data_IF_812379323365
#
_entry.id   IF_812379323365
#
_cell.length_a   1.000
_cell.length_b   1.000
_cell.length_c   1.000
_cell.angle_alpha   90.00
_cell.angle_beta   90.00
_cell.angle_gamma   90.00
#
_symmetry.space_group_name_H-M   'P 1'
#
loop_
_entity.id
_entity.type
_entity.pdbx_description
1 polymer ?
#
# COMPACT_ATOMS: atom_id res chain seq x y z
N UNK A 1 -13.34 22.09 -24.90
CA UNK A 1 -14.54 21.50 -23.86
C UNK A 1 -13.57 21.13 -23.04
N UNK A 2 -13.27 21.80 -21.65
CA UNK A 2 -12.72 21.18 -20.43
C UNK A 2 -13.43 19.81 -20.32
N UNK A 3 -12.31 18.95 -19.63
CA UNK A 3 -12.61 18.00 -19.10
C UNK A 3 -12.71 18.59 -17.91
N UNK A 4 -14.08 18.10 -17.22
CA UNK A 4 -14.45 18.33 -15.64
C UNK A 4 -13.57 17.47 -14.91
N UNK A 5 -13.08 17.88 -14.35
CA UNK A 5 -11.39 16.95 -13.33
C UNK A 5 -13.14 16.45 -12.53
N UNK A 6 -13.65 15.08 -12.04
CA UNK A 6 -13.75 14.66 -11.19
C UNK A 6 -13.61 14.77 -10.06
N UNK A 7 -13.03 15.64 -9.09
CA UNK A 7 -12.48 15.44 -7.96
C UNK A 7 -13.66 15.08 -6.70
N UNK A 8 -13.10 13.91 -7.32
CA UNK A 8 -13.07 12.62 -6.10
C UNK A 8 -12.55 12.51 -4.74
N UNK A 9 -13.32 13.51 -3.55
CA UNK A 9 -12.95 13.79 -2.34
C UNK A 9 -12.89 12.48 -2.01
N UNK A 10 -12.30 12.32 -0.69
CA UNK A 10 -12.18 11.18 -0.50
C UNK A 10 -12.97 10.73 1.11
N UNK A 11 -13.86 9.83 1.06
CA UNK A 11 -14.94 9.62 1.64
C UNK A 11 -14.25 8.93 3.33
N UNK A 12 -14.41 10.12 4.40
CA UNK A 12 -14.26 9.94 6.05
C UNK A 12 -15.26 8.88 6.35
N UNK A 13 -15.27 7.75 6.41
CA UNK A 13 -16.14 6.54 7.22
C UNK A 13 -15.92 6.71 8.80
N UNK A 14 -17.27 7.18 9.00
CA UNK A 14 -17.32 7.30 11.29
C UNK A 14 -17.68 5.92 11.22
N UNK A 15 -17.10 4.70 10.95
CA UNK A 15 -17.06 3.07 11.64
C UNK A 15 -16.21 2.53 11.36
N UNK A 16 -15.18 3.05 10.19
CA UNK A 16 -13.85 2.28 9.76
C UNK A 16 -12.78 2.92 10.05
N UNK A 17 -11.83 2.52 10.01
CA UNK A 17 -10.09 3.11 9.58
C UNK A 17 -10.42 3.54 8.27
N UNK A 18 -9.93 5.00 7.76
CA UNK A 18 -9.75 5.63 6.40
C UNK A 18 -8.49 5.61 6.21
N UNK A 19 -7.81 5.34 5.22
CA UNK A 19 -6.56 5.79 4.76
C UNK A 19 -5.98 6.42 3.54
N UNK A 20 -5.41 7.64 3.71
CA UNK A 20 -5.39 8.36 3.12
C UNK A 20 -4.36 8.44 2.22
N UNK A 21 -3.86 7.63 0.99
CA UNK A 21 -2.55 7.12 0.67
C UNK A 21 -1.84 8.53 0.19
N UNK A 22 -0.49 8.59 0.18
CA UNK A 22 0.26 9.70 -0.57
C UNK A 22 0.00 9.57 -1.94
N UNK A 23 -0.50 8.76 -2.70
CA UNK A 23 -0.75 8.85 -4.33
C UNK A 23 -1.80 9.08 -4.82
N UNK A 24 -3.22 9.59 -3.53
CA UNK A 24 -4.19 10.36 -3.63
C UNK A 24 -4.08 11.90 -3.12
N UNK A 25 -3.07 11.76 -2.74
CA UNK A 25 -2.55 13.49 -2.22
C UNK A 25 -2.59 14.50 -3.40
N UNK A 26 -2.83 15.75 -2.86
CA UNK A 26 -1.96 16.40 -3.76
C UNK A 26 -0.73 17.24 -3.00
N UNK A 27 0.25 17.42 -3.80
CA UNK A 27 2.06 17.07 -3.41
C UNK A 27 2.33 18.65 -3.75
N UNK A 28 3.07 19.24 -3.11
CA UNK A 28 3.06 20.68 -3.38
C UNK A 28 5.10 20.69 -3.15
N UNK A 29 5.68 21.60 -3.93
CA UNK A 29 7.19 21.67 -3.90
C UNK A 29 8.05 20.91 -4.42
N UNK A 30 8.60 20.07 -3.81
CA UNK A 30 9.76 19.38 -3.99
C UNK A 30 9.15 17.89 -4.35
N UNK A 31 8.43 17.47 -3.78
CA UNK A 31 7.51 16.42 -3.47
C UNK A 31 7.08 15.54 -4.35
N UNK A 32 7.36 14.39 -4.75
CA UNK A 32 7.27 13.96 -5.72
C UNK A 32 6.25 12.07 -5.21
N UNK A 33 5.75 11.45 -6.54
CA UNK A 33 5.75 10.39 -6.71
C UNK A 33 6.85 9.59 -6.90
N UNK A 34 6.91 8.18 -6.01
CA UNK A 34 8.47 7.06 -6.50
C UNK A 34 8.02 6.35 -7.64
N UNK A 35 8.45 6.70 -8.81
CA UNK A 35 8.15 5.72 -10.04
C UNK A 35 7.86 4.52 -10.02
N UNK A 36 7.31 3.64 -10.02
CA UNK A 36 7.22 2.00 -9.77
C UNK A 36 7.16 1.62 -11.63
N UNK A 37 8.07 1.54 -12.37
CA UNK A 37 7.87 1.73 -13.93
C UNK A 37 8.24 -0.22 -13.91
N UNK A 38 7.57 -0.92 -13.44
CA UNK A 38 7.15 -1.93 -14.65
C UNK A 38 6.79 -2.46 -15.49
N UNK A 39 6.85 -3.58 -16.53
CA UNK A 39 6.13 -3.37 -17.67
C UNK A 39 4.71 -4.39 -17.60
N UNK A 40 3.75 -3.55 -16.94
CA UNK A 40 2.26 -3.78 -17.06
C UNK A 40 1.72 -4.31 -17.73
N UNK A 41 0.86 -5.48 -17.92
CA UNK A 41 -0.59 -5.93 -19.07
C UNK A 41 -1.36 -4.53 -19.32
N UNK A 42 -1.43 -3.24 -18.38
CA UNK A 42 -2.05 -2.22 -18.72
C UNK A 42 -1.75 -0.94 -19.35
N UNK A 43 -2.54 0.10 -19.84
CA UNK A 43 -1.43 0.99 -20.57
C UNK A 43 -1.52 2.35 -19.56
N UNK A 44 -2.13 1.93 -18.35
CA UNK A 44 -1.77 2.89 -16.69
C UNK A 44 -0.21 2.85 -16.37
N UNK A 45 0.96 3.36 -16.40
CA UNK A 45 2.01 3.27 -15.65
C UNK A 45 1.44 3.12 -13.82
N UNK A 46 2.63 2.42 -13.21
CA UNK A 46 2.15 3.27 -11.64
C UNK A 46 1.75 4.45 -11.33
N UNK A 47 0.80 4.80 -10.59
CA UNK A 47 0.60 6.42 -9.60
C UNK A 47 1.37 6.24 -8.87
N UNK A 48 2.69 5.74 -8.77
CA UNK A 48 3.41 6.06 -7.96
C UNK A 48 3.34 4.65 -6.51
N UNK A 49 4.19 4.71 -5.84
CA UNK A 49 4.16 3.72 -4.61
C UNK A 49 3.83 4.74 -2.92
N UNK A 50 4.60 5.74 -3.09
CA UNK A 50 4.69 6.69 -1.73
C UNK A 50 4.85 8.28 -2.46
N UNK A 51 5.05 9.41 -1.66
CA UNK A 51 5.68 10.71 -1.44
C UNK A 51 6.87 10.33 -0.95
N UNK A 52 7.92 11.13 -1.55
CA UNK A 52 9.04 11.38 -1.44
C UNK A 52 9.59 12.92 -1.91
N UNK A 53 11.03 13.03 -1.69
CA UNK A 53 11.71 14.43 -1.76
C UNK A 53 11.38 15.35 -1.01
N UNK A 54 10.44 15.56 -0.07
CA UNK A 54 10.10 15.94 1.04
C UNK A 54 11.44 16.58 1.72
N UNK A 55 11.85 17.71 1.46
CA UNK A 55 13.30 18.26 1.30
C UNK A 55 13.30 19.59 1.94
N UNK A 56 11.86 20.29 1.94
CA UNK A 56 11.67 22.04 2.52
C UNK A 56 10.54 22.06 3.41
N UNK A 57 10.47 22.89 4.36
CA UNK A 57 9.47 23.06 5.59
C UNK A 57 8.29 24.06 4.28
N UNK A 58 7.91 24.32 3.30
CA UNK A 58 7.62 25.01 2.34
C UNK A 58 7.15 23.68 1.32
N UNK A 59 7.25 22.77 1.53
CA UNK A 59 6.60 21.79 1.12
C UNK A 59 5.48 20.88 1.46
N UNK A 60 4.39 20.60 0.99
CA UNK A 60 3.23 19.93 1.74
C UNK A 60 2.63 18.96 1.15
N UNK A 61 1.78 17.97 1.75
CA UNK A 61 1.18 16.96 1.70
C UNK A 61 -0.59 17.46 1.37
N UNK A 62 -1.24 16.86 0.75
CA UNK A 62 -2.74 17.70 1.06
C UNK A 62 -3.94 16.66 0.35
N UNK A 63 -4.88 16.20 1.27
CA UNK A 63 -6.17 15.86 0.39
C UNK A 63 -7.23 16.29 0.76
N UNK A 64 -7.98 16.31 -0.26
CA UNK A 64 -9.67 16.68 -0.19
C UNK A 64 -10.22 15.71 0.56
N UNK A 65 -10.96 15.62 1.44
CA UNK A 65 -11.66 14.77 2.44
C UNK A 65 -13.61 15.01 2.45
N UNK A 66 -14.08 14.15 2.24
CA UNK A 66 -15.50 14.57 2.87
C UNK A 66 -15.47 13.72 4.13
N UNK A 67 -15.79 14.30 4.85
CA UNK A 67 -16.30 13.98 6.19
C UNK A 67 -17.55 13.96 6.24
N UNK A 68 -17.96 12.22 6.51
CA UNK A 68 -19.53 12.04 6.67
C UNK A 68 -19.98 12.25 8.05
N UNK A 69 -19.43 12.21 9.21
CA UNK A 69 -19.61 12.30 10.26
C UNK A 69 -18.87 13.51 11.48
N UNK A 70 -18.68 14.11 11.59
CA UNK A 70 -18.09 15.36 12.61
C UNK A 70 -17.70 14.40 13.58
N UNK A 71 -16.69 14.82 13.97
CA UNK A 71 -15.71 13.98 15.73
C UNK A 71 -14.46 13.95 15.48
N UNK A 72 -13.82 12.64 16.43
CA UNK A 72 -12.36 12.96 17.08
C UNK A 72 -11.81 11.48 16.18
N UNK A 73 -10.77 11.64 15.90
CA UNK A 73 -9.85 10.86 14.96
C UNK A 73 -8.44 10.63 15.45
N UNK A 74 -8.29 9.80 15.59
CA UNK A 74 -7.09 8.71 16.16
C UNK A 74 -6.11 8.88 15.14
N UNK A 75 -4.77 9.74 14.92
CA UNK A 75 -3.98 9.41 13.46
C UNK A 75 -2.60 8.59 13.79
N UNK A 76 -2.69 7.98 12.34
CA UNK A 76 -1.28 7.30 12.23
C UNK A 76 -0.78 7.78 11.28
N UNK A 77 0.49 7.48 10.76
CA UNK A 77 1.15 7.63 9.45
C UNK A 77 1.79 6.62 9.20
N UNK A 78 2.04 5.63 8.46
CA UNK A 78 3.45 5.05 7.36
C UNK A 78 3.88 6.00 7.00
N UNK A 79 5.50 5.72 7.15
CA UNK A 79 6.27 6.18 6.29
C UNK A 79 8.08 5.29 6.66
N UNK A 80 8.64 5.82 5.76
CA UNK A 80 10.01 5.27 6.17
C UNK A 80 11.19 6.53 6.24
N UNK A 81 12.16 6.43 7.06
CA UNK A 81 13.05 7.58 7.44
C UNK A 81 14.54 6.58 7.58
N UNK A 82 15.38 7.24 6.75
CA UNK A 82 16.18 6.22 6.77
C UNK A 82 17.18 6.44 8.07
N UNK A 83 18.43 5.85 8.24
CA UNK A 83 19.20 6.15 9.66
C UNK A 83 20.26 7.37 9.09
N UNK A 84 20.19 8.79 10.23
CA UNK A 84 21.27 9.85 9.88
C UNK A 84 20.27 11.02 8.96
N UNK A 85 18.80 10.96 8.99
CA UNK A 85 18.23 12.64 8.90
C UNK A 85 17.21 12.55 10.33
N UNK A 86 17.21 11.60 10.99
CA UNK A 86 15.78 11.45 11.85
C UNK A 86 15.69 12.88 12.65
N UNK A 87 14.69 12.95 13.83
CA UNK A 87 14.12 14.12 14.33
C UNK A 87 13.80 15.10 13.70
N UNK A 88 13.41 15.12 12.47
CA UNK A 88 12.17 16.06 11.78
C UNK A 88 10.87 16.14 12.11
N UNK A 89 10.22 17.35 12.98
CA UNK A 89 9.09 17.50 13.31
C UNK A 89 7.98 17.94 12.19
N UNK A 90 6.85 17.39 12.38
CA UNK A 90 5.76 17.64 11.15
C UNK A 90 4.31 17.89 12.02
N UNK A 91 3.34 18.57 11.18
CA UNK A 91 2.05 18.43 11.58
C UNK A 91 1.18 17.79 10.46
N UNK A 92 0.05 17.79 10.68
CA UNK A 92 -1.31 17.29 10.47
C UNK A 92 -2.14 18.07 10.80
N UNK A 93 -2.60 18.73 10.04
CA UNK A 93 -4.22 20.24 9.86
C UNK A 93 -5.20 19.78 9.35
N UNK A 94 -6.63 19.85 10.34
CA UNK A 94 -7.43 19.94 9.36
C UNK A 94 -8.52 21.07 10.12
N UNK A 95 -8.63 22.60 9.16
CA UNK A 95 -9.14 23.14 10.01
C UNK A 95 -8.33 24.25 11.07
N UNK A 96 -9.15 24.64 12.01
CA UNK A 96 -8.46 24.59 13.54
C UNK A 96 -7.72 23.62 14.43
N UNK A 97 -8.28 22.69 13.87
CA UNK A 97 -7.36 21.07 14.40
C UNK A 97 -6.00 20.64 14.20
N UNK A 98 -5.05 20.18 14.78
CA UNK A 98 -4.00 19.61 14.69
C UNK A 98 -3.51 18.83 15.48
N UNK A 99 -2.32 17.70 14.66
CA UNK A 99 -1.97 16.54 16.02
C UNK A 99 -0.44 16.74 15.30
N UNK A 100 0.55 16.54 15.95
CA UNK A 100 2.13 16.89 15.70
C UNK A 100 2.55 15.67 16.15
N UNK A 101 3.50 15.75 15.13
CA UNK A 101 5.17 14.34 15.49
C UNK A 101 6.00 14.64 15.41
N UNK A 102 6.88 13.28 15.64
CA UNK A 102 8.52 13.50 15.53
C UNK A 102 9.12 12.27 14.54
N UNK A 103 9.21 12.63 13.81
CA UNK A 103 9.96 11.32 12.62
C UNK A 103 11.13 10.97 13.62
N UNK A 104 10.87 9.88 13.46
CA UNK A 104 11.67 8.17 14.33
C UNK A 104 12.71 7.68 12.95
N UNK A 105 13.49 7.36 13.02
CA UNK A 105 14.19 6.48 12.26
C UNK A 105 13.88 5.53 11.54
N UNK A 106 13.58 4.56 10.54
CA UNK A 106 12.96 3.13 10.47
C UNK A 106 13.89 2.03 10.32
N UNK A 107 13.31 0.61 10.37
CA UNK A 107 14.18 -0.26 10.69
C UNK A 107 14.07 -1.13 9.66
N UNK A 108 12.99 -1.59 10.27
CA UNK A 108 11.90 -2.48 8.93
C UNK A 108 12.53 -4.30 9.02
N UNK A 109 12.68 -4.68 8.05
CA UNK A 109 12.94 -6.15 7.83
C UNK A 109 13.94 -6.24 6.81
N UNK A 110 13.91 -5.63 5.79
CA UNK A 110 15.01 -4.59 4.53
C UNK A 110 16.46 -4.59 5.07
N UNK A 111 17.99 -4.85 4.99
CA UNK A 111 18.73 -4.42 5.60
C UNK A 111 19.27 -3.11 5.18
N UNK A 112 20.34 -2.92 5.81
CA UNK A 112 20.44 -1.24 5.53
C UNK A 112 20.75 -0.40 4.46
N UNK A 113 21.03 -0.63 3.19
CA UNK A 113 20.73 -0.48 1.95
C UNK A 113 19.57 -0.02 1.40
N UNK A 114 18.71 -0.45 2.04
CA UNK A 114 17.22 -0.45 1.55
C UNK A 114 16.45 0.05 2.53
N UNK A 115 16.52 0.61 3.83
CA UNK A 115 16.55 1.65 4.95
C UNK A 115 14.95 2.43 4.76
N UNK A 116 15.15 3.24 3.20
CA UNK A 116 14.55 3.70 2.64
C UNK A 116 12.63 3.39 1.97
N UNK A 117 12.97 1.82 2.47
CA UNK A 117 11.84 1.26 2.00
C UNK A 117 11.59 0.51 3.26
N UNK A 118 11.83 0.57 4.31
CA UNK A 118 11.18 0.01 5.46
C UNK A 118 10.52 0.86 6.17
N UNK A 119 9.04 0.82 5.71
CA UNK A 119 8.05 1.31 5.89
C UNK A 119 7.41 1.44 7.26
N UNK A 120 7.16 1.72 8.63
CA UNK A 120 6.70 1.25 9.83
C UNK A 120 5.42 2.40 9.92
N UNK A 121 4.36 1.97 11.12
CA UNK A 121 3.85 2.67 11.55
C UNK A 121 3.77 3.54 12.52
N UNK A 122 3.54 4.55 13.07
CA UNK A 122 3.41 5.38 13.75
C UNK A 122 2.34 6.15 14.08
N UNK A 123 1.79 5.49 15.23
CA UNK A 123 1.01 6.66 15.94
C UNK A 123 1.20 7.74 16.58
N UNK A 124 0.28 9.04 15.93
CA UNK A 124 0.75 10.44 16.51
C UNK A 124 0.28 10.33 18.32
N UNK A 125 0.42 11.22 18.88
CA UNK A 125 -0.27 11.43 20.16
C UNK A 125 -1.68 12.43 19.83
N UNK A 126 -2.82 12.40 20.50
CA UNK A 126 -3.69 13.17 20.63
C UNK A 126 -4.56 12.74 19.71
N UNK A 127 -5.65 13.60 19.28
CA UNK A 127 -7.07 13.50 17.99
C UNK A 127 -6.91 14.43 17.22
N UNK A 128 -7.24 14.18 16.10
CA UNK A 128 -7.54 15.51 15.18
C UNK A 128 -9.16 15.40 14.76
N UNK A 129 -9.92 16.54 15.38
CA UNK A 129 -10.78 16.99 15.54
C UNK A 129 -11.46 17.32 14.01
N UNK A 130 -12.36 16.87 13.07
CA UNK A 130 -12.85 16.93 11.76
C UNK A 130 -14.60 17.08 12.12
N UNK A 131 -14.75 18.44 11.46
CA UNK A 131 -16.23 19.26 11.24
C UNK A 131 -16.41 17.80 10.17
N UNK A 132 -17.60 18.16 10.13
CA UNK A 132 -18.83 17.37 8.94
C UNK A 132 -18.86 17.96 7.64
N UNK A 133 -18.21 17.05 6.68
CA UNK A 133 -18.47 17.60 4.96
C UNK A 133 -17.59 18.22 4.09
N UNK A 134 -17.04 18.81 3.23
CA UNK A 134 -15.75 18.73 2.64
C UNK A 134 -14.78 19.46 3.53
N UNK A 135 -13.50 19.33 3.62
CA UNK A 135 -12.21 19.94 4.26
C UNK A 135 -11.56 19.19 3.72
N UNK A 136 -10.12 19.80 3.70
CA UNK A 136 -8.60 19.50 3.36
C UNK A 136 -7.74 19.44 4.92
N UNK A 137 -7.39 17.93 4.16
CA UNK A 137 -6.34 17.68 5.51
C UNK A 137 -4.82 18.01 5.13
N UNK A 138 -3.71 18.93 5.62
CA UNK A 138 -2.68 18.60 5.09
C UNK A 138 -1.58 18.28 6.03
N UNK A 139 -0.54 17.81 5.62
CA UNK A 139 0.64 17.21 6.73
C UNK A 139 1.71 18.57 5.76
N UNK A 140 2.49 19.41 6.65
CA UNK A 140 3.24 19.74 6.48
C UNK A 140 4.48 20.11 7.32
N UNK A 141 5.77 19.96 7.32
CA UNK A 141 6.89 19.99 8.00
C UNK A 141 7.39 20.97 8.95
N UNK A 142 7.55 20.97 10.43
CA UNK A 142 7.60 22.18 11.44
C UNK A 142 9.22 22.76 11.26
N UNK A 143 9.85 21.43 11.44
CA UNK A 143 11.76 21.62 11.50
C UNK A 143 11.72 20.40 10.74
N UNK A 144 13.00 21.03 10.19
CA UNK A 144 14.30 20.06 9.52
C UNK A 144 15.96 20.26 10.22
N UNK A 145 15.94 19.39 11.04
CA UNK A 145 17.06 19.56 11.34
C UNK A 145 18.63 19.24 10.33
N UNK A 146 18.23 17.61 9.59
CA UNK A 146 19.07 17.01 8.42
C UNK A 146 19.26 18.13 6.96
N UNK A 147 19.79 17.39 6.65
CA UNK A 147 19.74 17.95 5.15
C UNK A 147 19.05 16.92 4.23
N UNK A 148 18.80 15.98 4.56
CA UNK A 148 18.25 14.85 3.73
C UNK A 148 16.61 14.91 3.91
N UNK A 149 15.63 13.95 3.56
CA UNK A 149 14.51 14.14 3.52
C UNK A 149 13.67 14.13 5.06
N UNK A 150 12.83 14.59 4.84
CA UNK A 150 11.89 14.30 6.36
C UNK A 150 10.84 13.44 6.31
N UNK A 151 10.96 12.37 5.20
CA UNK A 151 10.69 10.79 5.50
C UNK A 151 10.09 10.96 3.95
N UNK A 152 9.77 9.58 3.71
CA UNK A 152 8.96 9.11 2.49
C UNK A 152 7.52 8.60 3.26
N UNK A 153 6.95 9.38 2.47
CA UNK A 153 5.26 8.94 3.48
C UNK A 153 4.33 8.09 2.59
N UNK A 154 4.15 7.05 3.41
CA UNK A 154 3.03 6.05 2.37
C UNK A 154 1.82 6.26 2.58
N UNK A 155 1.13 6.62 3.52
CA UNK A 155 -0.36 6.75 4.08
C UNK A 155 -0.33 7.32 5.51
N UNK A 156 -1.58 8.36 5.33
CA UNK A 156 -2.34 8.68 6.58
C UNK A 156 -3.25 7.70 7.37
N UNK A 157 -3.67 7.56 8.09
CA UNK A 157 -4.62 6.27 9.00
C UNK A 157 -5.56 7.15 10.11
N UNK A 158 -6.61 7.34 9.44
CA UNK A 158 -7.64 8.08 10.05
C UNK A 158 -8.82 7.37 11.37
N UNK A 159 -8.49 7.00 12.46
CA UNK A 159 -9.34 6.14 13.45
C UNK A 159 -10.19 6.63 14.20
N UNK A 160 -11.68 6.48 13.73
CA UNK A 160 -12.58 7.85 14.30
C UNK A 160 -12.56 6.93 15.63
N UNK A 161 -12.24 7.89 16.68
CA UNK A 161 -12.23 7.78 18.02
C UNK A 161 -13.51 6.91 18.68
N UNK A 162 -14.94 7.43 18.57
CA UNK A 162 -16.34 6.78 18.80
C UNK A 162 -16.18 5.24 17.82
N UNK A 163 -15.52 4.65 17.17
CA UNK A 163 -16.05 3.53 16.66
C UNK A 163 -14.55 2.78 16.76
N UNK A 164 -13.74 3.02 18.01
CA UNK A 164 -12.11 2.31 17.96
C UNK A 164 -12.61 0.79 18.56
N UNK A 165 -13.23 0.67 19.49
CA UNK A 165 -13.40 -0.58 20.53
C UNK A 165 -14.30 -1.19 19.33
N UNK A 166 -15.15 -1.18 18.39
CA UNK A 166 -15.94 -1.63 17.42
C UNK A 166 -15.19 -2.16 16.43
N UNK A 167 -14.10 -1.52 15.94
CA UNK A 167 -13.30 -1.74 14.74
C UNK A 167 -11.87 -2.64 15.68
N UNK A 168 -11.81 -2.97 17.03
CA UNK A 168 -10.85 -3.58 17.35
C UNK A 168 -11.89 -4.91 17.76
N UNK A 169 -12.97 -4.85 17.86
CA UNK A 169 -13.70 -6.24 18.14
C UNK A 169 -13.65 -6.81 16.82
N UNK A 170 -14.13 -6.22 15.62
CA UNK A 170 -14.27 -6.56 13.89
C UNK A 170 -12.80 -7.34 13.85
N UNK A 171 -11.81 -6.19 14.40
CA UNK A 171 -10.74 -7.39 13.96
C UNK A 171 -10.14 -8.16 14.56
N UNK A 172 -10.89 -8.16 16.04
CA UNK A 172 -10.85 -9.84 16.90
C UNK A 172 -11.53 -10.99 16.27
N UNK A 173 -12.65 -10.47 15.62
CA UNK A 173 -13.57 -11.45 15.13
C UNK A 173 -13.15 -11.87 13.94
N UNK A 174 -12.28 -10.94 13.12
CA UNK A 174 -11.31 -11.76 11.63
C UNK A 174 -10.56 -12.39 12.03
N UNK A 175 -10.05 -11.99 13.24
CA UNK A 175 -8.65 -12.79 13.33
C UNK A 175 -8.97 -14.29 13.81
N UNK A 176 -10.18 -14.12 14.64
CA UNK A 176 -10.70 -15.65 15.29
C UNK A 176 -11.42 -16.69 13.81
N UNK A 177 -11.71 -15.89 13.24
CA UNK A 177 -12.44 -16.30 11.47
C UNK A 177 -11.04 -16.94 10.50
N UNK A 178 -9.90 -16.56 10.95
CA UNK A 178 -8.96 -17.09 10.40
C UNK A 178 -8.71 -18.34 9.72
N UNK A 179 -8.63 -19.16 8.74
CA UNK A 179 -8.46 -20.67 8.80
C UNK A 179 -7.53 -21.19 9.77
N UNK A 180 -7.77 -22.14 10.20
CA UNK A 180 -7.04 -23.47 10.89
C UNK A 180 -5.79 -23.55 10.00
N UNK A 181 -4.49 -22.85 10.22
CA UNK A 181 -3.24 -23.50 9.36
C UNK A 181 -2.50 -24.58 9.90
N UNK A 182 -3.30 -25.51 11.20
CA UNK A 182 -2.29 -26.64 11.27
C UNK A 182 -1.88 -27.58 10.31
N UNK A 183 -2.84 -27.60 9.02
CA UNK A 183 -2.70 -28.63 8.35
C UNK A 183 -1.71 -28.36 7.59
N UNK A 184 -1.23 -26.79 6.90
CA UNK A 184 0.59 -26.62 6.45
C UNK A 184 1.61 -26.93 7.30
N UNK A 185 1.32 -27.18 8.60
CA UNK A 185 2.58 -27.05 9.49
C UNK A 185 2.21 -28.76 9.47
N UNK A 186 1.22 -29.22 9.67
CA UNK A 186 1.20 -30.93 9.11
C UNK A 186 1.86 -31.31 7.72
N UNK A 187 1.38 -30.80 6.59
CA UNK A 187 2.10 -30.87 5.38
C UNK A 187 3.45 -31.24 5.51
N UNK A 188 4.05 -30.89 6.78
CA UNK A 188 6.09 -30.86 6.58
C UNK A 188 6.95 -29.46 5.57
N UNK A 189 6.06 -30.04 4.18
CA UNK A 189 7.03 -29.29 3.10
C UNK A 189 5.83 -29.21 2.14
N UNK A 190 5.85 -28.12 1.25
CA UNK A 190 5.32 -27.76 -0.04
C UNK A 190 6.60 -27.34 -0.61
N UNK A 191 5.90 -27.28 -1.45
CA UNK A 191 7.05 -26.37 -3.29
C UNK A 191 6.27 -25.08 -3.66
N UNK A 192 7.23 -24.51 -4.12
CA UNK A 192 7.05 -22.88 -4.39
C UNK A 192 7.31 -23.13 -6.18
N UNK A 193 6.38 -22.66 -6.87
CA UNK A 193 7.11 -21.94 -8.23
C UNK A 193 6.68 -20.90 -8.99
N UNK A 194 7.72 -20.08 -8.71
CA UNK A 194 8.03 -18.76 -9.62
C UNK A 194 7.62 -18.84 -11.23
N UNK A 195 6.55 -18.47 -11.70
CA UNK A 195 5.79 -18.71 -12.53
C UNK A 195 5.48 -17.67 -13.32
N UNK A 196 5.66 -17.33 -14.44
CA UNK A 196 5.75 -15.54 -15.20
C UNK A 196 6.01 -15.46 -16.49
N UNK A 197 5.91 -14.18 -16.62
CA UNK A 197 6.30 -14.01 -18.10
C UNK A 197 7.35 -14.30 -18.93
N UNK A 198 8.41 -14.30 -18.16
CA UNK A 198 9.75 -14.69 -18.35
C UNK A 198 9.86 -16.59 -18.41
N UNK A 199 8.86 -17.01 -17.75
CA UNK A 199 8.58 -18.58 -18.10
C UNK A 199 9.33 -19.25 -19.69
N UNK A 200 10.36 -20.01 -19.57
CA UNK A 200 10.61 -20.96 -20.77
C UNK A 200 9.66 -22.35 -20.69
N UNK A 201 9.16 -22.10 -21.55
CA UNK A 201 8.49 -24.06 -22.14
C UNK A 201 10.17 -25.27 -22.15
N UNK A 202 9.75 -26.34 -22.21
CA UNK A 202 10.56 -27.39 -21.74
C UNK A 202 11.51 -27.57 -22.65
N UNK A 203 11.19 -27.35 -24.03
CA UNK A 203 11.70 -27.42 -25.46
C UNK A 203 11.07 -25.82 -26.32
N UNK A 204 11.79 -25.79 -27.18
CA UNK A 204 11.55 -24.32 -28.04
C UNK A 204 11.48 -23.00 -27.52
N UNK A 205 11.53 -22.29 -27.74
CA UNK A 205 11.66 -20.42 -28.15
C UNK A 205 10.13 -20.42 -26.64
N UNK A 206 10.35 -19.23 -25.90
CA UNK A 206 9.25 -18.94 -25.10
C UNK A 206 8.27 -18.26 -26.24
N UNK A 207 7.27 -18.59 -25.09
CA UNK A 207 6.14 -17.85 -25.51
C UNK A 207 5.16 -17.12 -25.14
N UNK A 208 4.46 -16.12 -25.82
CA UNK A 208 3.92 -14.98 -25.12
C UNK A 208 2.90 -15.88 -23.64
N UNK A 209 2.91 -14.72 -23.09
CA UNK A 209 2.71 -15.53 -21.31
C UNK A 209 1.20 -16.53 -21.55
N UNK A 210 0.20 -15.83 -22.50
CA UNK A 210 -1.66 -16.41 -22.44
C UNK A 210 -1.29 -17.26 -23.07
N UNK A 211 -0.43 -17.67 -23.71
CA UNK A 211 -0.10 -19.32 -24.24
C UNK A 211 0.63 -20.20 -23.87
N UNK A 212 1.21 -19.76 -22.90
CA UNK A 212 1.59 -20.59 -21.77
C UNK A 212 1.10 -21.06 -21.25
N UNK A 213 0.23 -20.05 -20.62
CA UNK A 213 -1.00 -20.47 -19.66
C UNK A 213 -2.37 -21.54 -20.29
N UNK A 214 -2.56 -21.36 -21.49
CA UNK A 214 -3.73 -22.28 -22.10
C UNK A 214 -2.81 -23.57 -21.92
N UNK A 215 -1.47 -23.23 -22.43
CA UNK A 215 -1.19 -24.54 -22.90
C UNK A 215 0.04 -25.57 -21.58
N UNK A 216 -0.46 -24.84 -20.55
CA UNK A 216 0.35 -25.59 -19.20
C UNK A 216 -0.87 -26.65 -18.59
N UNK A 217 0.24 -27.80 -18.69
CA UNK A 217 -0.47 -29.26 -18.58
C UNK A 217 -1.07 -29.09 -16.92
N UNK A 218 -1.73 -28.99 -16.12
CA UNK A 218 -2.25 -28.64 -15.12
C UNK A 218 -2.44 -30.45 -14.49
N UNK A 219 -2.76 -31.13 -15.06
CA UNK A 219 -2.95 -33.14 -14.29
C UNK A 219 -0.90 -33.29 -14.61
N UNK A 220 -0.36 -32.96 -15.68
CA UNK A 220 1.52 -33.46 -15.75
C UNK A 220 2.07 -32.74 -14.23
N UNK A 221 1.43 -31.61 -14.46
CA UNK A 221 2.28 -30.40 -13.08
C UNK A 221 1.72 -31.30 -11.66
N UNK A 222 0.63 -31.49 -11.99
CA UNK A 222 -0.06 -32.25 -10.52
C UNK A 222 0.52 -33.30 -10.16
N UNK A 223 0.60 -35.07 -10.73
CA UNK A 223 1.48 -35.66 -11.20
C UNK A 223 2.95 -35.36 -10.53
N UNK A 224 3.40 -34.68 -10.87
CA UNK A 224 5.22 -34.57 -10.46
C UNK A 224 4.92 -34.01 -9.16
N UNK A 225 4.25 -33.24 -8.94
CA UNK A 225 4.27 -32.46 -7.42
C UNK A 225 4.11 -33.83 -6.69
N UNK A 226 2.85 -34.43 -6.88
CA UNK A 226 2.27 -35.37 -5.90
C UNK A 226 3.79 -36.39 -5.94
N UNK A 227 4.30 -36.75 -6.57
CA UNK A 227 5.13 -37.70 -7.06
C UNK A 227 6.47 -37.12 -5.99
N UNK A 228 7.06 -36.21 -5.51
CA UNK A 228 7.77 -35.38 -4.96
C UNK A 228 7.19 -35.60 -3.34
N UNK A 229 5.95 -36.10 -3.13
CA UNK A 229 5.68 -36.01 -1.56
C UNK A 229 5.14 -34.62 -0.98
N UNK A 230 5.07 -33.63 -1.45
CA UNK A 230 4.47 -32.29 -1.39
C UNK A 230 3.36 -32.34 -0.84
N UNK A 231 2.86 -31.66 0.03
CA UNK A 231 1.44 -31.32 0.99
C UNK A 231 0.53 -30.04 0.14
N UNK A 232 1.39 -29.17 -0.37
CA UNK A 232 0.85 -28.40 -1.10
C UNK A 232 1.65 -27.55 -1.89
N UNK A 233 0.90 -26.64 -2.74
CA UNK A 233 1.71 -25.97 -4.06
C UNK A 233 1.61 -24.62 -3.53
N UNK A 234 2.79 -23.83 -3.25
CA UNK A 234 2.07 -22.51 -4.15
C UNK A 234 2.99 -22.03 -4.74
N UNK A 235 2.18 -21.91 -5.82
CA UNK A 235 2.00 -20.89 -7.28
C UNK A 235 1.68 -19.87 -8.10
N UNK A 236 2.29 -19.01 -8.32
CA UNK A 236 2.46 -17.30 -8.77
C UNK A 236 1.49 -17.59 -9.47
N UNK A 237 0.23 -16.47 -8.99
CA UNK A 237 -0.67 -15.88 -10.06
C UNK A 237 -0.14 -14.83 -10.86
N UNK A 238 0.49 -13.97 -10.39
CA UNK A 238 1.29 -12.77 -11.03
C UNK A 238 2.79 -12.32 -10.27
N UNK A 239 3.58 -11.88 -10.95
CA UNK A 239 5.03 -11.07 -10.61
C UNK A 239 4.99 -9.56 -11.66
N UNK A 240 6.00 -9.10 -10.72
CA UNK A 240 6.14 -7.78 -11.74
C UNK A 240 4.93 -7.02 -12.53
N UNK A 241 5.02 -6.99 -13.79
CA UNK A 241 4.28 -6.50 -14.83
C UNK A 241 2.89 -6.98 -14.76
N UNK A 242 2.58 -8.00 -13.47
CA UNK A 242 1.03 -7.79 -13.13
C UNK A 242 0.43 -8.42 -14.60
N UNK A 243 0.87 -9.57 -14.85
CA UNK A 243 0.19 -10.42 -15.80
C UNK A 243 -0.83 -11.40 -15.33
N UNK A 244 -2.06 -11.21 -15.68
CA UNK A 244 -2.78 -12.49 -15.25
C UNK A 244 -4.12 -12.98 -15.85
N UNK A 245 -3.83 -13.69 -17.16
CA UNK A 245 -4.45 -14.41 -18.01
C UNK A 245 -5.53 -15.48 -17.49
N UNK A 246 -6.33 -15.07 -16.99
CA UNK A 246 -7.37 -15.94 -16.64
C UNK A 246 -8.95 -15.51 -17.44
N UNK A 247 -9.71 -16.71 -17.22
CA UNK A 247 -10.91 -16.39 -17.92
C UNK A 247 -11.62 -15.21 -16.95
N UNK A 248 -11.56 -14.55 -16.14
CA UNK A 248 -11.99 -13.55 -15.05
C UNK A 248 -12.55 -12.29 -16.04
N UNK A 249 -13.84 -11.97 -16.33
CA UNK A 249 -14.09 -11.42 -17.12
C UNK A 249 -13.76 -9.74 -16.54
N UNK A 250 -14.32 -9.27 -15.23
CA UNK A 250 -13.84 -8.61 -13.94
C UNK A 250 -12.59 -7.92 -14.07
N UNK A 251 -11.48 -9.06 -14.52
CA UNK A 251 -9.55 -8.89 -14.23
C UNK A 251 -9.64 -8.22 -15.66
N UNK A 252 -10.08 -8.92 -17.22
CA UNK A 252 -10.13 -8.41 -18.59
C UNK A 252 -10.89 -6.62 -18.48
N UNK A 253 -12.10 -6.03 -17.57
CA UNK A 253 -12.10 -5.08 -17.64
C UNK A 253 -11.46 -4.16 -17.18
N UNK A 254 -10.51 -4.56 -15.86
CA UNK A 254 -9.61 -3.60 -15.23
C UNK A 254 -8.25 -3.73 -15.90
N UNK A 255 -7.70 -4.78 -16.34
CA UNK A 255 -6.35 -5.22 -16.97
C UNK A 255 -6.38 -5.67 -18.19
N UNK A 256 -7.23 -5.45 -19.21
CA UNK A 256 -7.28 -6.00 -20.86
C UNK A 256 -5.85 -6.22 -21.12
N UNK A 257 -5.35 -8.13 -21.18
CA UNK A 257 -4.56 -8.06 -21.78
C UNK A 257 -4.21 -10.07 -22.00
#
# INVERSE_FOLDING_TARGET
MSAVREERSIEIRPMDVTVLFATEAELHGNINLYGFHDETQGRQGSKGLWAEGWTSLDDCIAWDVEVLEEGDYSVSIRYSCAIDPGGSEYEVVAGDSRVTGTVRETSGWLPAFFTWTSFERQQIEGTLHLSGGVCTIEMRATKKPGTGEVMRLYSLDLTPSAAREKIAEAGERARRMRACTDWFVAAKYGVMFHWGTRTQPRRGPQKPFPDAVRDFDVDSFADMVQQTGAGYVIFQAVHGGHWFPGPIQTIEEILPG
#
